data_IF_384882785755
#
_entry.id   IF_384882785755
#
_cell.length_a   1.000
_cell.length_b   1.000
_cell.length_c   1.000
_cell.angle_alpha   90.00
_cell.angle_beta   90.00
_cell.angle_gamma   90.00
#
_symmetry.space_group_name_H-M   'P 1'
#
loop_
_entity.id
_entity.type
_entity.pdbx_description
1 polymer ?
#
# COMPACT_ATOMS: atom_id res chain seq x y z
N UNK A 1 5.61 9.09 -20.17
CA UNK A 1 6.19 7.71 -20.32
C UNK A 1 7.30 7.52 -21.16
N UNK A 2 6.63 7.99 -22.57
CA UNK A 2 7.70 7.81 -23.98
C UNK A 2 9.30 8.32 -23.46
N UNK A 3 9.36 9.37 -23.12
CA UNK A 3 10.77 9.37 -22.42
C UNK A 3 11.61 8.71 -21.88
N UNK A 4 10.80 8.02 -20.65
CA UNK A 4 10.97 7.39 -19.58
C UNK A 4 11.60 6.01 -20.55
N UNK A 5 10.60 5.30 -21.32
CA UNK A 5 10.99 4.02 -22.03
C UNK A 5 12.29 4.41 -23.07
N UNK A 6 12.41 5.14 -23.20
CA UNK A 6 13.76 5.46 -24.29
C UNK A 6 14.82 5.29 -23.30
N UNK A 7 14.71 6.57 -22.48
CA UNK A 7 15.77 6.49 -21.30
C UNK A 7 16.25 5.26 -20.76
N UNK A 8 15.29 4.45 -20.33
CA UNK A 8 15.44 3.25 -20.30
C UNK A 8 16.35 1.62 -20.90
N UNK A 9 15.85 2.20 -22.33
CA UNK A 9 16.81 1.27 -23.19
C UNK A 9 17.92 1.73 -23.53
N UNK A 10 17.99 3.18 -23.33
CA UNK A 10 19.38 3.82 -23.14
C UNK A 10 20.23 3.06 -22.46
N UNK A 11 20.10 2.83 -20.92
CA UNK A 11 20.45 2.42 -19.94
C UNK A 11 21.23 1.01 -20.11
N UNK A 12 20.54 0.19 -20.92
CA UNK A 12 20.78 -1.40 -21.14
C UNK A 12 22.20 -1.14 -21.39
N UNK A 13 22.93 -2.51 -20.32
CA UNK A 13 24.24 -2.63 -20.58
C UNK A 13 25.13 -1.58 -19.82
N UNK A 14 24.49 -0.21 -19.65
CA UNK A 14 25.70 0.76 -18.60
C UNK A 14 25.89 0.46 -17.85
N UNK A 15 26.84 1.12 -16.71
CA UNK A 15 27.39 0.72 -15.43
C UNK A 15 26.08 1.14 -14.31
N UNK A 16 25.94 0.24 -13.08
CA UNK A 16 24.36 0.32 -12.37
C UNK A 16 24.24 2.09 -11.84
N UNK A 17 25.62 2.68 -12.10
CA UNK A 17 25.10 3.89 -11.37
C UNK A 17 24.56 4.86 -12.39
N UNK A 18 24.16 4.52 -13.46
CA UNK A 18 23.75 5.42 -14.64
C UNK A 18 22.35 5.62 -14.15
N UNK A 19 21.78 4.74 -13.74
CA UNK A 19 20.37 4.81 -13.17
C UNK A 19 20.00 5.81 -12.46
N UNK A 20 21.01 6.71 -11.75
CA UNK A 20 20.65 7.69 -11.36
C UNK A 20 19.91 8.76 -12.25
N UNK A 21 20.08 8.50 -13.47
CA UNK A 21 19.04 9.25 -14.44
C UNK A 21 18.15 9.28 -14.25
N UNK A 22 17.71 8.26 -13.42
CA UNK A 22 15.70 8.13 -13.53
C UNK A 22 15.54 8.86 -12.21
N UNK A 23 16.32 10.25 -11.38
CA UNK A 23 16.11 10.65 -10.21
C UNK A 23 14.35 12.28 -10.54
N UNK A 24 13.79 12.09 -9.82
CA UNK A 24 12.95 13.10 -10.23
C UNK A 24 11.67 12.71 -10.72
N UNK A 25 10.88 13.54 -11.90
CA UNK A 25 9.07 13.06 -12.01
C UNK A 25 9.43 12.93 -13.56
N UNK A 26 8.47 11.81 -13.22
CA UNK A 26 8.13 11.28 -14.72
C UNK A 26 6.57 10.65 -14.89
N UNK A 27 5.87 11.70 -15.87
CA UNK A 27 4.20 12.13 -15.88
C UNK A 27 4.09 10.73 -16.59
N UNK A 28 3.17 10.20 -15.80
CA UNK A 28 2.26 9.17 -16.92
C UNK A 28 0.38 9.43 -17.05
N UNK A 29 -0.04 9.15 -18.00
CA UNK A 29 -1.56 9.70 -17.77
C UNK A 29 -2.17 9.69 -16.49
N UNK A 30 -2.56 10.83 -16.01
CA UNK A 30 -3.46 10.62 -14.87
C UNK A 30 -2.85 10.36 -13.48
N UNK A 31 -1.13 10.21 -13.47
CA UNK A 31 -0.03 10.34 -12.30
C UNK A 31 0.87 10.33 -12.64
N UNK A 32 1.60 10.33 -11.89
CA UNK A 32 3.05 10.66 -11.84
C UNK A 32 4.42 9.75 -11.09
N UNK A 33 5.20 9.16 -11.44
CA UNK A 33 6.15 8.75 -10.87
C UNK A 33 7.42 9.51 -10.24
N UNK A 34 7.68 9.72 -9.02
CA UNK A 34 8.64 10.65 -8.54
C UNK A 34 9.73 9.40 -8.01
N UNK A 35 11.33 9.56 -8.52
CA UNK A 35 12.15 8.91 -8.23
C UNK A 35 13.05 9.61 -7.06
N UNK A 36 12.77 9.22 -5.99
CA UNK A 36 13.23 10.30 -5.02
C UNK A 36 14.77 9.96 -4.12
N UNK A 37 14.68 8.33 -4.50
CA UNK A 37 16.57 8.12 -4.38
C UNK A 37 16.57 6.63 -5.29
N UNK A 38 17.66 6.43 -6.34
CA UNK A 38 17.74 5.58 -5.96
C UNK A 38 19.03 4.42 -5.84
N UNK A 39 19.04 3.61 -4.89
CA UNK A 39 19.73 2.36 -4.65
C UNK A 39 21.31 2.18 -5.51
N UNK A 40 22.31 2.75 -4.53
CA UNK A 40 23.47 2.97 -5.20
C UNK A 40 24.01 1.54 -6.03
N UNK A 41 23.94 0.31 -5.35
CA UNK A 41 24.22 -0.99 -6.33
C UNK A 41 23.03 -1.91 -6.28
N UNK A 42 22.92 -2.52 -6.61
CA UNK A 42 21.95 -3.73 -7.08
C UNK A 42 21.57 -4.67 -5.33
N UNK A 43 22.59 -5.36 -4.72
CA UNK A 43 22.39 -5.33 -3.46
C UNK A 43 21.69 -4.63 -2.17
N UNK A 44 22.07 -3.19 -2.50
CA UNK A 44 21.69 -1.98 -1.67
C UNK A 44 20.32 -2.40 -1.23
N UNK A 45 19.92 -1.27 0.17
CA UNK A 45 18.44 -1.42 0.52
C UNK A 45 17.62 -0.38 -1.10
N UNK A 46 16.45 -1.05 -1.55
CA UNK A 46 15.96 -0.92 -2.74
C UNK A 46 15.74 0.91 -3.11
N UNK A 47 15.53 1.06 -4.23
CA UNK A 47 15.50 2.37 -4.82
C UNK A 47 13.75 3.06 -4.06
N UNK A 48 13.58 4.43 -3.73
CA UNK A 48 12.60 5.03 -3.07
C UNK A 48 12.06 5.50 -4.36
N UNK A 49 10.92 5.29 -4.76
CA UNK A 49 9.55 5.97 -4.92
C UNK A 49 8.72 6.55 -4.54
N UNK A 50 7.89 7.34 -5.35
CA UNK A 50 5.89 7.65 -5.18
C UNK A 50 5.75 7.79 -6.52
N UNK A 51 4.39 6.87 -6.23
CA UNK A 51 3.15 7.31 -7.38
C UNK A 51 2.18 7.88 -6.93
N UNK A 52 2.22 9.16 -7.27
CA UNK A 52 0.94 10.60 -7.18
C UNK A 52 -0.02 10.03 -8.27
N UNK A 53 -1.19 9.72 -7.65
CA UNK A 53 -2.02 9.27 -9.01
C UNK A 53 -3.37 10.54 -8.41
N UNK A 54 -3.69 11.49 -9.57
CA UNK A 54 -4.06 12.67 -9.25
C UNK A 54 -5.44 12.22 -9.03
N UNK A 55 -6.67 13.34 -8.43
CA UNK A 55 -7.95 12.83 -7.69
C UNK A 55 -9.16 12.43 -8.53
N UNK A 56 -8.51 13.27 -10.12
CA UNK A 56 -9.49 12.72 -11.25
C UNK A 56 -9.44 11.77 -11.65
N UNK A 57 -8.16 10.91 -11.88
CA UNK A 57 -8.02 9.71 -11.89
C UNK A 57 -8.60 8.84 -10.58
N UNK A 58 -7.92 8.83 -9.37
CA UNK A 58 -8.23 7.93 -8.23
C UNK A 58 -9.70 8.07 -8.11
N UNK A 59 -10.62 8.74 -8.58
CA UNK A 59 -11.99 9.27 -8.03
C UNK A 59 -12.49 8.12 -6.95
N UNK A 60 -11.97 8.43 -5.39
CA UNK A 60 -12.08 7.93 -4.35
C UNK A 60 -13.64 8.68 -4.31
N UNK A 61 -14.77 7.41 -3.40
CA UNK A 61 -15.65 7.65 -3.14
C UNK A 61 -15.51 8.78 -1.67
N UNK A 62 -16.96 9.39 -1.55
CA UNK A 62 -16.41 10.56 -0.78
C UNK A 62 -16.56 9.68 0.96
N UNK A 63 -16.97 8.94 1.11
CA UNK A 63 -17.06 8.31 2.57
C UNK A 63 -15.52 8.21 2.61
N UNK A 64 -14.37 7.80 1.93
CA UNK A 64 -13.26 8.20 2.51
C UNK A 64 -12.84 9.45 3.35
N UNK A 65 -13.69 10.59 3.08
CA UNK A 65 -13.64 11.49 4.33
C UNK A 65 -14.35 12.10 4.75
N UNK A 66 -15.33 10.93 5.56
CA UNK A 66 -16.19 11.40 6.06
C UNK A 66 -15.66 11.23 7.71
N UNK A 67 -14.75 10.93 8.03
CA UNK A 67 -13.71 10.61 9.34
C UNK A 67 -12.19 10.02 8.92
N UNK A 68 -11.78 10.96 10.10
CA UNK A 68 -10.11 9.92 10.06
C UNK A 68 -9.72 9.09 9.93
N UNK A 69 -11.08 7.94 10.86
CA UNK A 69 -10.63 6.67 11.02
C UNK A 69 -10.60 5.69 10.01
N UNK A 70 -11.90 6.49 8.82
CA UNK A 70 -11.73 6.06 7.22
C UNK A 70 -10.80 6.35 6.46
N UNK A 71 -10.88 7.75 6.53
CA UNK A 71 -9.01 7.69 5.91
C UNK A 71 -8.43 7.15 5.91
N UNK A 72 -7.69 6.64 7.37
CA UNK A 72 -6.88 5.79 7.55
C UNK A 72 -7.14 4.57 7.08
N UNK A 73 -8.17 3.83 7.43
CA UNK A 73 -8.69 2.54 6.42
C UNK A 73 -8.35 2.53 4.83
N UNK A 74 -8.76 3.79 4.47
CA UNK A 74 -8.93 3.50 2.91
C UNK A 74 -7.04 3.26 2.33
N UNK A 75 -6.26 4.24 3.26
CA UNK A 75 -4.53 4.48 2.87
C UNK A 75 -4.59 2.84 3.07
N UNK A 76 -4.77 1.97 4.30
CA UNK A 76 -4.21 0.92 4.39
C UNK A 76 -4.75 -0.15 3.85
N UNK A 77 -6.07 0.15 3.20
CA UNK A 77 -6.86 -0.76 2.51
C UNK A 77 -5.94 -0.53 0.57
N UNK A 78 -5.49 0.08 0.49
CA UNK A 78 -5.45 0.86 -0.80
C UNK A 78 -3.74 0.08 -0.98
N UNK A 79 -3.03 0.06 0.72
CA UNK A 79 -1.77 -0.44 0.51
C UNK A 79 -1.85 -1.73 0.36
N UNK A 80 -2.87 -2.60 1.07
CA UNK A 80 -2.82 -3.87 0.23
C UNK A 80 -3.96 -4.19 -0.66
N UNK A 81 -4.26 -3.69 -1.49
CA UNK A 81 -4.56 -3.55 -2.73
C UNK A 81 -3.11 -3.72 -3.60
N UNK A 82 -2.18 -2.94 -3.60
CA UNK A 82 -1.15 -2.81 -4.80
C UNK A 82 0.39 -3.75 -3.95
N UNK A 83 -0.09 -4.50 -2.26
CA UNK A 83 0.53 -5.81 -2.37
C UNK A 83 0.20 -7.05 -3.09
N UNK A 84 -1.10 -6.65 -3.39
CA UNK A 84 -1.81 -7.94 -3.80
C UNK A 84 -1.81 -8.08 -5.62
N UNK A 85 -1.44 -6.98 -6.25
CA UNK A 85 -1.48 -6.49 -7.60
C UNK A 85 0.36 -6.93 -7.97
N UNK A 86 0.98 -6.66 -7.03
CA UNK A 86 2.63 -6.95 -6.76
C UNK A 86 3.15 -7.88 -6.53
N UNK A 87 1.77 -9.34 -6.01
CA UNK A 87 2.12 -10.60 -5.39
C UNK A 87 3.50 -11.21 -5.90
N UNK A 88 3.25 -10.97 -7.38
CA UNK A 88 4.56 -11.94 -8.26
C UNK A 88 5.41 -11.04 -8.66
N UNK A 89 5.35 -9.91 -8.39
CA UNK A 89 6.78 -8.84 -8.59
C UNK A 89 7.58 -8.27 -7.32
N UNK A 90 8.98 -9.29 -7.15
CA UNK A 90 9.40 -9.17 -6.00
C UNK A 90 10.25 -7.83 -5.95
N UNK A 91 10.56 -7.37 -7.12
CA UNK A 91 11.05 -6.40 -7.78
C UNK A 91 9.90 -4.80 -6.85
N UNK A 92 8.41 -4.75 -6.47
CA UNK A 92 7.70 -4.00 -5.87
C UNK A 92 7.19 -4.03 -5.04
N UNK A 93 7.54 -3.23 -3.88
CA UNK A 93 7.14 -3.29 -2.51
C UNK A 93 6.50 -2.09 -2.09
N UNK A 94 5.37 -2.67 -1.06
CA UNK A 94 5.22 -1.74 -0.37
C UNK A 94 5.01 -1.93 1.39
N UNK A 95 4.91 -0.59 2.25
CA UNK A 95 4.62 -1.36 4.06
C UNK A 95 3.23 -1.31 3.73
N UNK A 96 2.33 -2.35 3.46
CA UNK A 96 0.68 -2.73 3.64
C UNK A 96 0.09 -3.33 5.29
N UNK A 97 1.65 -3.31 6.04
CA UNK A 97 1.53 -3.89 7.52
C UNK A 97 1.33 -5.35 7.57
N UNK A 98 0.70 -5.83 8.38
CA UNK A 98 -0.01 -7.49 8.71
C UNK A 98 -1.58 -7.01 9.10
N UNK A 99 -1.92 -7.21 10.38
CA UNK A 99 -3.33 -7.88 10.42
C UNK A 99 -3.65 -6.12 10.77
N UNK A 100 -2.78 -5.27 11.21
CA UNK A 100 -3.36 -4.14 12.04
C UNK A 100 -3.20 -2.96 10.93
N UNK A 101 -4.25 -1.77 11.42
CA UNK A 101 -4.30 -1.06 10.58
C UNK A 101 -3.55 -0.10 11.30
N UNK A 102 -2.51 0.62 10.74
CA UNK A 102 -2.39 1.94 11.49
C UNK A 102 -1.98 3.29 10.48
N UNK A 103 -1.93 4.34 11.13
CA UNK A 103 -1.37 5.66 9.92
C UNK A 103 0.23 5.57 9.53
N UNK A 104 -0.04 4.98 8.81
CA UNK A 104 1.38 4.58 7.85
C UNK A 104 1.33 5.54 6.75
N UNK A 105 2.94 6.09 6.44
CA UNK A 105 3.17 6.63 5.19
C UNK A 105 3.23 5.78 4.16
N UNK A 106 2.84 4.70 3.62
CA UNK A 106 2.74 4.13 2.51
C UNK A 106 1.98 4.11 1.54
N UNK A 107 0.54 4.95 2.07
CA UNK A 107 -0.25 5.46 1.22
C UNK A 107 -0.80 6.52 1.82
N UNK A 108 -0.54 7.92 1.30
CA UNK A 108 -1.58 9.08 1.44
C UNK A 108 -2.52 9.24 0.76
N UNK A 109 -3.79 9.98 1.04
CA UNK A 109 -4.87 10.49 0.80
C UNK A 109 -4.94 12.18 1.35
N UNK A 110 -4.58 13.17 0.12
CA UNK A 110 -5.01 14.34 0.55
C UNK A 110 -6.58 14.69 0.54
N UNK A 111 -6.59 16.31 0.58
CA UNK A 111 -8.07 16.52 1.09
C UNK A 111 -8.89 16.86 -0.46
N UNK A 112 -7.88 17.06 -1.56
CA UNK A 112 -8.46 16.96 -2.82
C UNK A 112 -8.89 15.79 -3.47
N UNK A 113 -7.84 14.80 -3.14
CA UNK A 113 -8.33 13.61 -3.38
C UNK A 113 -7.14 12.90 -4.75
N UNK A 114 -5.89 13.56 -4.22
CA UNK A 114 -5.20 13.20 -4.47
C UNK A 114 -4.47 11.48 -3.81
N UNK A 115 -4.11 10.66 -4.09
CA UNK A 115 -3.18 9.29 -3.56
C UNK A 115 -2.17 9.45 -3.64
N UNK A 116 -1.20 9.47 -3.08
CA UNK A 116 0.26 9.20 -2.76
C UNK A 116 0.97 7.45 -2.50
N UNK A 117 1.38 6.74 -3.08
CA UNK A 117 1.75 5.72 -2.86
C UNK A 117 3.24 5.61 -2.68
N UNK A 118 3.67 5.33 -1.43
CA UNK A 118 5.37 5.01 -1.70
C UNK A 118 5.68 3.94 -1.38
N UNK A 119 6.61 3.55 -2.39
CA UNK A 119 7.17 2.08 -2.69
C UNK A 119 8.03 2.31 -2.94
N UNK A 120 8.97 0.93 -2.15
CA UNK A 120 10.37 0.10 -3.05
C UNK A 120 10.70 -0.37 -4.38
N UNK A 121 11.46 -0.11 -5.21
CA UNK A 121 11.68 -0.72 -6.61
C UNK A 121 13.26 -0.56 -6.63
N UNK A 122 12.86 -2.47 -6.59
CA UNK A 122 14.80 -2.99 -7.04
C UNK A 122 14.77 -3.00 -8.25
N UNK A 123 15.58 -2.37 -9.03
CA UNK A 123 16.33 -1.77 -10.41
C UNK A 123 17.05 -3.07 -11.00
N UNK A 124 16.33 -3.81 -11.97
CA UNK A 124 17.47 -4.87 -12.28
C UNK A 124 18.40 -4.95 -12.39
N UNK A 125 19.29 -5.83 -12.34
CA UNK A 125 20.64 -5.58 -13.25
C UNK A 125 21.72 -7.33 -13.44
N UNK A 126 22.23 -7.54 -14.22
CA UNK A 126 23.14 -8.65 -14.21
C UNK A 126 24.40 -8.53 -13.87
N UNK A 127 24.89 -8.60 -12.25
CA UNK A 127 26.23 -7.84 -11.84
C UNK A 127 26.15 -6.10 -11.65
N UNK A 128 26.90 -5.42 -12.31
CA UNK A 128 27.15 -3.66 -11.74
C UNK A 128 26.47 -3.42 -13.18
N UNK A 129 25.72 -4.41 -14.11
CA UNK A 129 24.93 -3.99 -15.25
C UNK A 129 23.85 -3.46 -15.83
N UNK A 130 23.76 -2.65 -16.05
CA UNK A 130 22.10 -2.41 -16.09
C UNK A 130 21.17 -3.38 -17.43
N UNK A 131 19.88 -3.69 -16.75
CA UNK A 131 18.98 -4.79 -17.46
C UNK A 131 17.99 -3.70 -17.87
N UNK A 132 18.47 -2.62 -18.61
CA UNK A 132 17.20 -1.51 -19.13
C UNK A 132 15.87 -2.21 -19.83
N UNK A 133 16.28 -3.01 -20.38
CA UNK A 133 14.85 -3.63 -20.86
C UNK A 133 14.36 -4.36 -20.19
N UNK A 134 14.69 -5.11 -19.40
CA UNK A 134 13.60 -5.45 -17.70
C UNK A 134 13.00 -4.13 -17.43
N UNK A 135 13.55 -3.34 -16.65
CA UNK A 135 13.78 -2.57 -15.74
C UNK A 135 12.47 -1.45 -16.57
N UNK A 136 12.35 -1.53 -17.77
CA UNK A 136 11.00 -0.69 -19.03
C UNK A 136 10.29 -1.62 -18.79
N UNK A 137 10.32 -2.60 -18.45
CA UNK A 137 8.91 -3.99 -18.45
C UNK A 137 8.47 -3.33 -17.38
N UNK A 138 9.37 -3.86 -16.14
CA UNK A 138 9.27 -3.55 -14.98
C UNK A 138 8.07 -2.00 -14.48
N UNK A 139 8.97 -0.82 -14.79
CA UNK A 139 8.59 0.75 -14.58
C UNK A 139 7.45 0.83 -15.66
N UNK A 140 7.63 0.65 -16.89
CA UNK A 140 6.52 1.57 -18.17
C UNK A 140 5.01 0.23 -18.05
N UNK A 141 5.21 -1.23 -17.88
CA UNK A 141 4.22 -2.09 -17.41
C UNK A 141 4.17 -2.32 -16.54
N UNK A 142 4.30 -2.65 -15.84
CA UNK A 142 4.09 -3.83 -14.08
C UNK A 142 3.70 -2.53 -13.28
N UNK A 143 4.75 -1.75 -13.01
CA UNK A 143 4.09 -0.73 -11.92
C UNK A 143 3.00 0.31 -12.24
N UNK A 144 2.80 0.62 -13.68
CA UNK A 144 1.45 1.72 -13.88
C UNK A 144 0.26 0.96 -13.54
N UNK A 145 0.17 -1.03 -14.05
CA UNK A 145 -0.46 -1.21 -13.94
C UNK A 145 -1.25 -1.51 -11.94
N UNK A 146 -0.12 -1.73 -11.69
CA UNK A 146 -0.06 -2.22 -9.72
C UNK A 146 -1.09 -0.72 -9.45
N UNK A 147 0.13 0.10 -9.83
CA UNK A 147 -0.77 1.87 -9.47
C UNK A 147 -2.52 2.00 -9.42
N UNK A 148 -2.03 1.82 -10.67
CA UNK A 148 -4.09 1.99 -11.03
C UNK A 148 -4.71 1.03 -10.54
N UNK A 149 -4.91 -0.15 -10.52
CA UNK A 149 -5.58 -1.18 -9.87
C UNK A 149 -5.47 -1.21 -8.38
N UNK A 150 -4.41 -0.70 -7.57
CA UNK A 150 -4.34 -0.28 -6.15
C UNK A 150 -5.10 1.01 -5.67
N UNK A 151 -4.93 2.18 -6.57
CA UNK A 151 -5.47 3.77 -6.32
C UNK A 151 -6.52 4.47 -7.11
N UNK A 152 -6.99 3.71 -7.82
CA UNK A 152 -8.40 3.84 -8.86
C UNK A 152 -9.12 3.37 -8.39
N UNK A 153 -10.50 4.24 -8.14
CA UNK A 153 -12.14 3.25 -7.43
C UNK A 153 -12.62 2.39 -8.96
N UNK A 154 -12.61 2.59 -9.71
CA UNK A 154 -13.22 1.68 -10.54
C UNK A 154 -12.49 0.54 -10.97
N UNK A 155 -10.85 0.01 -10.33
CA UNK A 155 -10.52 -1.03 -10.11
C UNK A 155 -10.64 -1.57 -8.89
N UNK A 156 -10.61 -0.62 -8.00
CA UNK A 156 -11.17 -1.52 -6.11
C UNK A 156 -12.54 -2.24 -6.62
N UNK A 157 -12.50 -3.03 -5.60
CA UNK A 157 -13.84 -3.63 -5.09
C UNK A 157 -14.53 -2.67 -3.95
N UNK A 158 -15.10 -1.87 -3.74
CA UNK A 158 -15.53 -0.97 -3.51
C UNK A 158 -16.38 -1.30 -2.31
N UNK A 159 -17.37 -2.51 -2.45
CA UNK A 159 -17.82 -3.04 -1.04
C UNK A 159 -17.27 -3.13 -0.42
N UNK A 160 -15.91 -3.88 -0.68
CA UNK A 160 -15.17 -4.46 0.50
C UNK A 160 -14.21 -3.41 0.70
N UNK A 161 -13.59 -2.38 0.57
CA UNK A 161 -13.46 -0.72 0.47
C UNK A 161 -14.46 -0.35 1.97
N UNK A 162 -15.77 -0.40 1.37
CA UNK A 162 -16.54 -0.19 2.14
C UNK A 162 -16.53 -0.93 3.66
N UNK A 163 -17.01 -1.46 3.75
CA UNK A 163 -16.86 -2.79 5.16
C UNK A 163 -15.54 -2.64 5.24
N UNK A 164 -14.48 -2.61 4.91
CA UNK A 164 -12.60 -2.20 5.65
C UNK A 164 -12.89 -1.02 6.25
N UNK A 165 -13.47 0.05 5.44
CA UNK A 165 -13.13 1.46 6.51
C UNK A 165 -14.74 1.24 7.81
N UNK A 166 -15.38 0.64 7.88
CA UNK A 166 -16.89 0.77 8.37
C UNK A 166 -15.85 -0.10 9.60
N UNK A 167 -15.40 -1.50 9.57
CA UNK A 167 -14.86 -1.59 10.49
C UNK A 167 -13.50 -1.25 11.26
N UNK A 168 -13.23 -0.65 10.92
CA UNK A 168 -11.83 0.65 11.28
C UNK A 168 -12.55 1.81 11.78
N UNK A 169 -13.39 2.21 11.45
CA UNK A 169 -14.37 3.45 12.24
C UNK A 169 -15.24 2.79 13.70
N UNK A 170 -15.92 1.85 13.17
CA UNK A 170 -16.37 0.91 14.90
C UNK A 170 -15.71 0.77 15.62
N UNK A 171 -14.33 0.30 15.46
CA UNK A 171 -13.41 0.18 16.45
C UNK A 171 -12.86 1.12 17.12
N UNK A 172 -12.99 2.28 16.09
CA UNK A 172 -12.43 3.77 16.94
C UNK A 172 -13.39 4.15 17.53
N UNK A 173 -14.74 4.07 17.23
CA UNK A 173 -15.81 4.73 17.81
C UNK A 173 -16.01 3.79 18.99
N UNK A 174 -15.98 2.38 19.36
CA UNK A 174 -16.15 1.68 20.42
C UNK A 174 -14.39 2.01 21.70
N UNK A 175 -13.67 1.94 21.04
CA UNK A 175 -12.74 2.85 21.76
C UNK A 175 -12.43 4.16 22.46
N UNK A 176 -13.75 5.13 21.87
CA UNK A 176 -13.63 6.44 22.24
C UNK A 176 -14.93 6.69 23.56
N UNK A 177 -15.68 5.34 23.46
CA UNK A 177 -16.51 5.28 24.03
C UNK A 177 -16.01 4.72 25.96
N UNK A 178 -15.33 4.15 25.71
CA UNK A 178 -14.54 3.29 26.54
C UNK A 178 -14.46 4.03 28.31
N UNK A 179 -13.85 5.30 28.21
CA UNK A 179 -13.97 6.20 29.22
C UNK A 179 -15.50 6.67 29.95
N UNK A 180 -16.23 6.41 29.04
CA UNK A 180 -17.53 7.22 28.93
C UNK A 180 -18.31 5.95 30.01
N UNK A 181 -18.42 4.90 29.56
CA UNK A 181 -18.78 3.85 30.10
C UNK A 181 -18.27 3.24 31.71
N UNK A 182 -16.73 3.88 32.09
CA UNK A 182 -15.77 3.69 33.00
C UNK A 182 -14.85 2.06 32.80
N UNK A 183 -15.05 0.88 31.74
CA UNK A 183 -14.48 0.03 30.98
C UNK A 183 -12.58 1.01 30.48
N UNK A 184 -11.94 -0.25 30.90
CA UNK A 184 -10.79 -0.25 30.60
C UNK A 184 -10.72 -1.02 28.91
N UNK A 185 -11.19 -1.67 28.70
CA UNK A 185 -11.26 -2.56 27.74
C UNK A 185 -12.58 -3.10 27.35
N UNK A 186 -12.19 -3.86 26.12
CA UNK A 186 -14.10 -4.49 25.62
C UNK A 186 -13.51 -5.40 24.56
N UNK A 187 -13.72 -6.94 24.78
CA UNK A 187 -14.24 -7.64 24.34
C UNK A 187 -15.36 -8.03 23.60
N UNK A 188 -15.40 -8.39 22.50
CA UNK A 188 -16.93 -8.96 21.37
C UNK A 188 -16.85 -10.06 21.81
N UNK A 189 -17.73 -11.12 21.92
CA UNK A 189 -18.45 -11.69 22.10
C UNK A 189 -18.48 -12.51 20.62
N UNK A 190 -17.22 -13.92 20.31
CA UNK A 190 -17.51 -14.43 18.65
C UNK A 190 -16.08 -14.13 18.73
N UNK A 191 -15.02 -13.09 19.22
CA UNK A 191 -14.00 -12.79 18.93
C UNK A 191 -13.01 -14.37 18.76
N UNK A 192 -11.92 -14.30 17.71
CA UNK A 192 -11.03 -15.35 17.82
C UNK A 192 -9.88 -14.71 18.99
N UNK A 193 -9.29 -15.21 19.58
CA UNK A 193 -8.31 -14.62 20.37
C UNK A 193 -6.80 -15.64 20.02
N UNK A 194 -7.06 -16.48 20.01
CA UNK A 194 -5.81 -17.33 19.41
C UNK A 194 -5.23 -17.02 18.72
N UNK A 195 -3.76 -17.44 17.89
CA UNK A 195 -3.21 -16.91 16.90
C UNK A 195 -2.87 -18.36 15.92
N UNK A 196 -3.11 -18.51 14.93
CA UNK A 196 -2.37 -19.36 14.04
C UNK A 196 -0.91 -19.95 14.63
N UNK A 197 0.15 -19.41 14.94
CA UNK A 197 1.17 -19.89 15.62
C UNK A 197 1.87 -18.46 16.02
N UNK A 198 3.22 -19.23 16.68
CA UNK A 198 4.02 -17.69 17.31
C UNK A 198 4.55 -17.14 16.14
N UNK A 199 4.87 -17.74 15.03
CA UNK A 199 5.34 -16.61 13.87
C UNK A 199 4.49 -16.64 12.71
N UNK A 200 2.86 -16.70 13.44
CA UNK A 200 1.67 -16.36 12.32
C UNK A 200 0.65 -15.20 13.30
N UNK A 201 0.78 -13.71 12.54
CA UNK A 201 -0.02 -13.07 13.66
C UNK A 201 -1.60 -13.46 13.03
N UNK A 202 -1.92 -14.06 11.91
CA UNK A 202 -3.35 -14.04 11.72
C UNK A 202 -3.83 -15.23 13.11
N UNK A 203 -5.42 -14.99 12.80
CA UNK A 203 -6.65 -16.10 13.54
C UNK A 203 -5.93 -17.74 13.62
N UNK A 204 -6.76 -17.90 14.99
CA UNK A 204 -6.52 -19.44 14.57
C UNK A 204 -7.57 -19.87 13.65
N UNK A 205 -7.52 -21.09 12.86
CA UNK A 205 -8.79 -21.79 12.44
C UNK A 205 -9.41 -22.43 13.54
N UNK A 206 -10.62 -22.60 13.65
CA UNK A 206 -11.74 -23.89 14.08
C UNK A 206 -11.21 -23.50 15.82
N UNK A 207 -11.28 -22.21 15.89
CA UNK A 207 -10.72 -21.65 17.46
C UNK A 207 -12.32 -21.80 18.22
N UNK A 208 -12.36 -22.20 19.09
CA UNK A 208 -13.20 -22.10 20.34
C UNK A 208 -13.04 -20.25 20.48
N UNK A 209 -14.61 -19.65 19.91
CA UNK A 209 -15.13 -18.29 19.90
C UNK A 209 -14.86 -18.11 21.85
N UNK A 210 -14.77 -16.46 21.95
CA UNK A 210 -14.94 -16.04 22.84
C UNK A 210 -15.98 -15.23 23.58
N UNK A 211 -16.31 -15.90 24.56
CA UNK A 211 -17.44 -15.54 25.13
C UNK A 211 -17.60 -15.00 26.71
N UNK A 212 -18.47 -13.84 26.92
CA UNK A 212 -18.41 -12.87 27.82
C UNK A 212 -18.96 -13.89 29.64
N UNK A 213 -18.51 -13.73 29.99
CA UNK A 213 -19.14 -14.52 31.40
C UNK A 213 -20.03 -13.71 32.27
N UNK A 214 -21.22 -14.22 32.31
CA UNK A 214 -22.39 -13.32 32.33
C UNK A 214 -22.55 -12.72 34.45
N UNK A 215 -21.35 -12.67 34.45
CA UNK A 215 -21.01 -11.91 35.80
C UNK A 215 -20.54 -10.68 35.23
N UNK A 216 -20.17 -10.46 34.00
CA UNK A 216 -18.72 -9.49 33.33
C UNK A 216 -20.00 -9.03 32.06
N UNK A 217 -20.73 -9.14 31.52
CA UNK A 217 -21.91 -9.02 30.17
C UNK A 217 -22.59 -7.90 30.88
#
# INVERSE_FOLDING_TARGET
MKELASLLTRLDGKSYKAYKDLLGEHRFEGWTLIVDHVQADPFAAPSRVRARVDAATAQLPQTVFTSQARRCAARDYIARAFRQATRNEKELGIDAGNQTVLDRTATLIDDNGDVELRLNLSLPARGRSIMGHQARKLICEKLPEAVLAAATARRLDLEALERHMAVVEDQHALRRQLPEHGIVAFVANGSILPRRSGVDDRPLTDAIPFETPGSLA
#
